data_IF_860300503274
#
_entry.id   IF_860300503274
#
_cell.length_a   1.000
_cell.length_b   1.000
_cell.length_c   1.000
_cell.angle_alpha   90.00
_cell.angle_beta   90.00
_cell.angle_gamma   90.00
#
_symmetry.space_group_name_H-M   'P 1'
#
loop_
_entity.id
_entity.type
_entity.pdbx_description
1 polymer ?
#
# COMPACT_ATOMS: atom_id res chain seq x y z
N UNK A 1 11.70 15.97 17.32
CA UNK A 1 12.53 15.50 16.36
C UNK A 1 12.17 14.66 14.99
N UNK A 2 12.05 15.06 13.99
CA UNK A 2 11.50 14.55 12.61
C UNK A 2 12.43 13.13 12.81
N UNK A 3 11.46 12.01 12.90
CA UNK A 3 11.79 10.45 12.79
C UNK A 3 11.84 10.67 11.43
N UNK A 4 13.22 10.23 10.94
CA UNK A 4 13.70 10.12 9.53
C UNK A 4 12.33 8.72 9.07
N UNK A 5 12.06 9.31 7.98
CA UNK A 5 11.12 8.07 7.49
C UNK A 5 12.53 7.09 7.01
N UNK A 6 11.77 5.70 7.42
CA UNK A 6 13.02 4.70 7.21
C UNK A 6 12.43 3.95 5.64
N UNK A 7 12.79 4.25 4.72
CA UNK A 7 13.08 3.50 3.47
C UNK A 7 13.64 3.23 2.64
N UNK A 8 13.85 1.85 2.08
CA UNK A 8 12.85 0.71 2.33
C UNK A 8 12.10 0.49 3.77
N UNK A 9 11.38 0.62 3.95
CA UNK A 9 10.49 0.02 5.37
C UNK A 9 11.10 -1.54 5.50
N UNK A 10 11.78 -1.21 7.37
CA UNK A 10 12.48 -2.26 7.89
C UNK A 10 11.22 -2.81 8.91
N UNK A 11 11.36 -4.05 9.43
CA UNK A 11 10.52 -4.75 10.81
C UNK A 11 11.87 -4.73 11.91
N UNK A 12 11.11 -4.51 12.67
CA UNK A 12 12.17 -5.01 13.97
C UNK A 12 11.52 -6.41 14.71
N UNK A 13 10.41 -6.68 14.11
CA UNK A 13 9.68 -8.23 14.57
C UNK A 13 9.96 -9.44 13.71
N UNK A 14 10.98 -9.12 12.79
CA UNK A 14 11.02 -10.38 11.57
C UNK A 14 10.66 -12.03 12.23
N UNK A 15 10.99 -12.34 13.16
CA UNK A 15 10.08 -13.88 13.42
C UNK A 15 8.68 -13.67 13.56
N UNK A 16 8.04 -12.72 14.01
CA UNK A 16 6.47 -12.99 13.66
C UNK A 16 6.25 -12.24 12.66
N UNK A 17 6.82 -11.90 11.59
CA UNK A 17 6.51 -11.54 10.38
C UNK A 17 6.66 -13.02 9.62
N UNK A 18 7.66 -13.99 9.74
CA UNK A 18 7.97 -15.54 9.15
C UNK A 18 7.10 -16.22 9.62
N UNK A 19 6.30 -16.25 10.86
CA UNK A 19 5.34 -17.21 11.68
C UNK A 19 4.04 -16.92 10.70
N UNK A 20 3.78 -15.42 10.42
CA UNK A 20 2.91 -15.05 9.95
C UNK A 20 2.28 -15.47 8.63
N UNK A 21 3.73 -15.42 7.48
CA UNK A 21 3.71 -15.71 6.21
C UNK A 21 3.84 -17.14 6.10
N UNK A 22 4.33 -17.78 7.25
CA UNK A 22 4.60 -19.61 6.69
C UNK A 22 2.77 -20.15 7.51
N UNK A 23 2.05 -19.11 8.12
CA UNK A 23 0.60 -19.38 8.31
C UNK A 23 -0.12 -19.52 6.90
N UNK A 24 0.30 -17.96 6.34
CA UNK A 24 -0.22 -17.54 5.10
C UNK A 24 -0.14 -18.76 3.99
N UNK A 25 0.93 -19.39 3.91
CA UNK A 25 1.35 -20.49 2.69
C UNK A 25 1.09 -21.68 3.03
N UNK A 26 0.23 -22.09 4.46
CA UNK A 26 -0.62 -23.10 4.51
C UNK A 26 -2.16 -23.12 3.37
N UNK A 27 -2.39 -22.12 3.62
CA UNK A 27 -3.83 -21.63 2.88
C UNK A 27 -3.37 -21.21 1.80
N UNK A 28 -2.64 -20.45 1.12
CA UNK A 28 -2.29 -19.84 -0.49
C UNK A 28 -1.70 -20.57 -1.14
N UNK A 29 -1.06 -22.01 -0.64
CA UNK A 29 0.17 -22.50 -1.47
C UNK A 29 -0.45 -23.36 -2.70
N UNK A 30 -0.08 -23.08 -3.67
CA UNK A 30 -0.55 -23.38 -4.79
C UNK A 30 -1.66 -23.19 -5.75
N UNK A 31 -2.24 -22.35 -5.01
CA UNK A 31 -3.64 -21.58 -5.65
C UNK A 31 -3.08 -20.15 -6.16
N UNK A 32 -2.62 -19.20 -5.98
CA UNK A 32 -2.00 -17.78 -6.34
C UNK A 32 -3.32 -17.00 -5.50
N UNK A 33 -2.89 -15.84 -4.90
CA UNK A 33 -3.43 -15.01 -4.21
C UNK A 33 -3.92 -13.65 -5.12
N UNK A 34 -5.16 -12.90 -4.78
CA UNK A 34 -5.28 -11.42 -5.19
C UNK A 34 -5.70 -10.74 -3.97
N UNK A 35 -4.29 -9.99 -3.89
CA UNK A 35 -4.36 -9.18 -2.39
C UNK A 35 -4.98 -7.38 -2.95
N UNK A 36 -5.93 -7.49 -1.83
CA UNK A 36 -6.77 -6.25 -2.18
C UNK A 36 -5.66 -5.12 -0.96
N UNK A 37 -5.64 -3.89 -1.84
CA UNK A 37 -4.86 -2.78 -1.15
C UNK A 37 -5.85 -1.37 -1.22
N UNK A 38 -5.83 -1.60 0.08
CA UNK A 38 -7.01 -0.11 -0.09
C UNK A 38 -6.30 0.67 1.30
N UNK A 39 -7.04 1.94 1.57
CA UNK A 39 -6.25 3.07 2.41
C UNK A 39 -7.25 2.17 3.88
N UNK A 40 -5.95 2.08 5.33
CA UNK A 40 -6.51 1.49 6.45
C UNK A 40 -6.64 3.09 7.31
N UNK A 41 -4.77 3.33 7.45
CA UNK A 41 -4.55 3.97 8.62
C UNK A 41 -4.07 5.54 8.21
N UNK A 42 -4.12 5.38 6.32
CA UNK A 42 -3.53 6.71 5.98
C UNK A 42 -4.50 6.93 5.13
N UNK A 43 -4.78 7.41 3.70
CA UNK A 43 -5.35 7.84 2.86
C UNK A 43 -6.02 9.31 3.12
N UNK A 44 -7.25 9.45 2.23
CA UNK A 44 -7.71 10.83 2.08
C UNK A 44 -8.32 11.37 3.01
N UNK A 45 -9.11 10.49 3.88
CA UNK A 45 -9.52 10.55 4.78
C UNK A 45 -9.16 11.13 6.10
N UNK A 46 -7.55 10.46 5.93
CA UNK A 46 -6.80 11.06 7.27
C UNK A 46 -6.15 12.28 6.88
N UNK A 47 -5.42 12.91 5.75
CA UNK A 47 -4.99 13.60 4.85
C UNK A 47 -6.05 14.63 5.67
N UNK A 48 -7.33 14.80 5.21
CA UNK A 48 -8.68 16.00 5.61
C UNK A 48 -8.14 15.59 6.90
N UNK A 49 -8.57 14.61 7.90
CA UNK A 49 -8.87 14.64 9.28
C UNK A 49 -7.27 15.50 10.07
N UNK A 50 -6.56 14.77 9.73
CA UNK A 50 -5.00 15.61 10.01
C UNK A 50 -5.25 16.61 9.64
N UNK A 51 -5.37 17.42 8.61
CA UNK A 51 -5.03 18.83 8.37
C UNK A 51 -6.34 19.79 9.11
N UNK A 52 -7.74 19.03 9.79
CA UNK A 52 -8.50 20.03 10.77
C UNK A 52 -8.91 20.07 11.91
N UNK A 53 -8.46 18.26 12.47
CA UNK A 53 -9.05 17.99 13.58
C UNK A 53 -7.57 17.95 14.79
N UNK A 54 -6.38 17.38 14.09
CA UNK A 54 -5.20 16.88 14.44
C UNK A 54 -4.34 18.03 14.51
N UNK A 55 -3.74 18.85 14.17
CA UNK A 55 -2.97 19.97 14.53
C UNK A 55 -3.46 20.46 15.88
N UNK A 56 -4.63 20.42 16.67
CA UNK A 56 -4.44 20.84 18.24
C UNK A 56 -3.99 19.60 18.95
N UNK A 57 -3.79 18.13 18.32
CA UNK A 57 -3.87 17.26 18.95
C UNK A 57 -2.62 16.58 18.71
N UNK A 58 -1.21 16.19 19.58
CA UNK A 58 -0.08 15.90 19.49
C UNK A 58 -0.32 14.18 19.35
N UNK A 59 0.65 14.10 18.29
CA UNK A 59 0.35 12.51 18.16
C UNK A 59 0.75 11.23 19.24
N UNK A 60 1.50 11.92 20.18
CA UNK A 60 2.19 11.54 21.18
C UNK A 60 0.28 11.24 22.39
N UNK A 61 -0.18 12.40 22.13
CA UNK A 61 -1.63 12.45 23.10
C UNK A 61 -2.68 11.18 23.31
N UNK A 62 -2.81 10.18 23.89
CA UNK A 62 -3.77 9.51 24.38
C UNK A 62 -5.04 9.17 23.48
N UNK A 63 -5.50 10.47 23.23
CA UNK A 63 -6.61 10.82 22.64
C UNK A 63 -6.45 10.72 21.10
N UNK A 64 -5.38 11.14 20.35
CA UNK A 64 -5.08 10.67 19.56
C UNK A 64 -5.28 9.35 18.25
N UNK A 65 -4.87 8.55 19.24
CA UNK A 65 -5.14 7.07 18.70
C UNK A 65 -6.61 6.90 18.77
N UNK A 66 -7.36 7.20 19.52
CA UNK A 66 -8.95 6.88 20.12
C UNK A 66 -9.80 7.42 18.70
N UNK A 67 -9.17 8.57 18.10
CA UNK A 67 -10.18 9.58 17.61
C UNK A 67 -9.50 9.47 16.09
N UNK A 68 -7.99 9.16 15.55
CA UNK A 68 -7.70 8.72 14.52
C UNK A 68 -8.53 6.78 14.04
N UNK A 69 -8.84 6.34 15.10
CA UNK A 69 -9.72 5.37 15.17
C UNK A 69 -10.57 5.28 14.62
N UNK A 70 -10.97 5.48 15.46
CA UNK A 70 -13.06 6.54 14.89
C UNK A 70 -12.94 7.14 13.56
N UNK A 71 -12.03 8.19 13.42
CA UNK A 71 -12.59 9.10 12.19
C UNK A 71 -12.00 8.59 10.79
N UNK A 72 -10.84 7.50 11.16
CA UNK A 72 -10.30 7.38 10.06
C UNK A 72 -10.18 5.57 9.63
N UNK A 73 -9.72 4.74 10.41
CA UNK A 73 -9.69 3.37 10.74
C UNK A 73 -10.99 2.73 10.72
N UNK A 74 -12.01 2.84 11.28
CA UNK A 74 -13.13 2.02 11.02
C UNK A 74 -13.91 2.86 9.82
N UNK A 75 -14.08 4.15 9.75
CA UNK A 75 -14.58 4.00 8.47
C UNK A 75 -13.93 3.42 6.85
N UNK A 76 -12.85 3.64 6.76
CA UNK A 76 -12.45 3.02 5.97
C UNK A 76 -12.67 1.91 5.83
N UNK A 77 -12.49 0.53 6.98
CA UNK A 77 -12.59 -0.52 7.14
C UNK A 77 -14.07 -0.75 6.28
N UNK A 78 -14.92 -0.09 6.66
CA UNK A 78 -16.57 -0.48 6.59
C UNK A 78 -16.67 -0.26 5.02
N UNK A 79 -15.96 0.74 4.48
CA UNK A 79 -16.49 1.40 2.95
C UNK A 79 -15.95 -0.25 2.33
N UNK A 80 -14.97 -0.66 2.81
CA UNK A 80 -13.70 -1.43 1.80
C UNK A 80 -14.03 -3.81 2.15
N UNK A 81 -15.08 -3.83 3.23
CA UNK A 81 -15.24 -4.40 3.50
C UNK A 81 -16.61 -5.10 2.12
N UNK A 82 -17.73 -4.72 1.76
CA UNK A 82 -18.68 -4.75 1.04
C UNK A 82 -17.93 -4.97 -0.38
N UNK A 83 -17.05 -4.47 -0.61
CA UNK A 83 -16.31 -4.68 -1.85
C UNK A 83 -15.05 -6.11 -1.92
N UNK A 84 -14.58 -5.97 -0.53
CA UNK A 84 -13.77 -7.31 -0.60
C UNK A 84 -14.73 -8.39 -0.58
N UNK A 85 -15.90 -8.57 0.11
CA UNK A 85 -17.06 -9.42 0.11
C UNK A 85 -17.62 -9.84 -1.72
N UNK A 86 -17.21 -8.71 -2.15
CA UNK A 86 -18.02 -9.12 -3.61
C UNK A 86 -16.70 -9.72 -4.43
N UNK A 87 -15.76 -9.29 -4.03
CA UNK A 87 -14.48 -9.83 -4.91
C UNK A 87 -14.44 -11.00 -4.42
N UNK A 88 -14.48 -11.79 -2.93
CA UNK A 88 -14.65 -13.32 -2.58
C UNK A 88 -15.63 -13.92 -3.37
N UNK A 89 -17.03 -13.29 -3.64
CA UNK A 89 -17.61 -13.79 -4.04
C UNK A 89 -17.46 -14.41 -5.35
N UNK A 90 -16.95 -13.40 -6.42
CA UNK A 90 -16.59 -13.14 -7.92
C UNK A 90 -15.29 -14.20 -8.47
N UNK A 91 -14.79 -14.41 -7.26
CA UNK A 91 -13.37 -14.91 -7.64
C UNK A 91 -13.54 -16.56 -6.61
N UNK A 92 -12.22 -17.11 -7.94
CA UNK A 92 -11.70 -18.50 -7.40
C UNK A 92 -10.65 -18.74 -6.27
N UNK A 93 -9.80 -17.56 -6.66
CA UNK A 93 -8.14 -17.44 -5.85
C UNK A 93 -8.89 -16.88 -4.92
N UNK A 94 -8.05 -17.51 -3.74
CA UNK A 94 -8.14 -16.59 -1.91
C UNK A 94 -7.71 -15.18 -2.27
N UNK A 95 -8.37 -14.38 -1.43
CA UNK A 95 -8.19 -12.71 -1.34
C UNK A 95 -7.70 -12.70 -0.21
N UNK A 96 -7.10 -12.23 -0.52
CA UNK A 96 -6.11 -11.78 1.41
C UNK A 96 -6.51 -9.93 0.91
N UNK A 97 -6.86 -9.50 2.36
CA UNK A 97 -7.92 -8.98 2.99
C UNK A 97 -6.88 -8.25 3.81
N UNK A 98 -5.91 -7.17 3.67
CA UNK A 98 -5.18 -6.39 4.71
C UNK A 98 -6.48 -5.85 5.80
N UNK A 99 -7.14 -5.17 4.88
CA UNK A 99 -8.36 -4.37 6.34
C UNK A 99 -9.15 -5.29 7.19
N UNK A 100 -8.92 -6.52 6.98
CA UNK A 100 -9.73 -7.35 8.09
C UNK A 100 -8.35 -8.13 9.32
N UNK A 101 -7.24 -7.54 9.18
CA UNK A 101 -6.31 -8.15 9.79
C UNK A 101 -5.68 -6.77 11.24
N UNK A 102 -6.27 -7.41 12.21
CA UNK A 102 -6.22 -6.53 13.21
C UNK A 102 -4.36 -5.72 13.81
N UNK A 103 -4.50 -4.77 15.06
CA UNK A 103 -3.53 -4.11 15.60
C UNK A 103 -2.69 -5.28 16.16
N UNK A 104 -1.59 -5.61 15.49
CA UNK A 104 -0.62 -6.27 16.48
C UNK A 104 0.15 -5.23 17.39
N UNK A 105 0.30 -5.87 18.58
CA UNK A 105 1.00 -5.16 19.98
C UNK A 105 2.10 -4.96 19.56
N UNK A 106 3.13 -3.86 19.44
CA UNK A 106 4.42 -3.55 19.45
C UNK A 106 4.83 -3.44 17.98
N UNK A 107 3.82 -3.60 17.01
CA UNK A 107 4.28 -2.97 15.68
C UNK A 107 3.90 -1.73 15.63
N UNK A 108 5.27 -1.58 14.67
CA UNK A 108 5.06 -0.13 14.05
C UNK A 108 4.79 -0.47 12.22
N UNK A 109 4.09 1.12 12.15
CA UNK A 109 3.57 1.32 10.69
C UNK A 109 5.00 0.49 9.46
N UNK A 110 6.27 0.08 10.05
CA UNK A 110 7.20 0.04 8.94
C UNK A 110 7.14 -1.40 9.15
N UNK A 111 6.71 -2.37 9.99
CA UNK A 111 6.78 -3.29 10.48
C UNK A 111 5.73 -4.03 9.68
N UNK A 112 4.28 -3.39 9.71
CA UNK A 112 2.89 -3.59 8.59
C UNK A 112 2.94 -2.95 7.35
N UNK A 113 4.17 -2.42 6.66
CA UNK A 113 4.44 -2.33 5.15
C UNK A 113 5.45 -3.00 5.24
N UNK A 114 6.44 -3.79 5.53
CA UNK A 114 6.95 -5.22 5.38
C UNK A 114 6.65 -5.84 5.57
N UNK A 115 5.87 -6.43 6.53
CA UNK A 115 4.94 -8.24 6.31
C UNK A 115 4.39 -7.52 5.49
N UNK A 116 3.16 -6.34 4.63
CA UNK A 116 2.45 -6.42 3.65
C UNK A 116 3.44 -6.63 2.19
N UNK A 117 4.21 -5.67 1.76
CA UNK A 117 5.26 -6.01 1.04
C UNK A 117 5.98 -7.48 0.89
N UNK A 118 5.95 -7.90 1.92
CA UNK A 118 6.75 -9.86 1.91
C UNK A 118 5.42 -10.48 1.48
N UNK A 119 4.56 -10.19 2.05
CA UNK A 119 2.62 -10.67 1.64
C UNK A 119 2.55 -11.19 0.09
N UNK A 120 2.90 -9.70 -0.75
CA UNK A 120 2.61 -9.55 -2.24
C UNK A 120 3.58 -10.36 -2.80
N UNK A 121 4.93 -9.89 -1.98
CA UNK A 121 6.04 -10.90 -3.20
C UNK A 121 5.95 -12.20 -2.94
N UNK A 122 5.54 -12.61 -2.14
CA UNK A 122 5.10 -14.07 -1.98
C UNK A 122 4.01 -14.58 -2.32
N UNK A 123 2.79 -14.22 -2.30
CA UNK A 123 1.56 -15.20 -2.26
C UNK A 123 0.80 -13.97 -3.61
N UNK A 124 0.92 -12.81 -3.62
CA UNK A 124 -0.01 -12.19 -4.63
C UNK A 124 0.23 -12.08 -6.16
N UNK A 125 -0.20 -12.97 -7.04
CA UNK A 125 -0.49 -12.54 -8.65
C UNK A 125 -1.06 -11.32 -8.94
N UNK A 126 -2.14 -11.22 -8.19
CA UNK A 126 -2.63 -10.22 -8.67
C UNK A 126 -2.94 -8.82 -7.59
N UNK A 127 -2.77 -7.48 -7.55
CA UNK A 127 -2.83 -6.64 -6.91
C UNK A 127 -4.01 -5.75 -6.94
N UNK A 128 -5.46 -5.58 -6.55
CA UNK A 128 -6.26 -4.71 -6.72
C UNK A 128 -6.77 -3.73 -5.97
N UNK A 129 -5.82 -2.16 -6.32
CA UNK A 129 -5.99 -1.12 -5.91
C UNK A 129 -7.48 -0.18 -5.73
N UNK A 130 -8.02 -0.66 -4.51
CA UNK A 130 -9.31 0.03 -4.54
C UNK A 130 -9.14 2.15 -4.35
N UNK A 131 -10.03 2.61 -4.69
CA UNK A 131 -10.12 3.73 -4.98
C UNK A 131 -9.20 4.71 -3.81
N UNK A 132 -8.89 5.40 -4.28
CA UNK A 132 -8.10 6.26 -3.07
C UNK A 132 -6.77 5.71 -2.42
N UNK A 133 -6.48 4.52 -3.00
CA UNK A 133 -5.01 4.24 -2.47
C UNK A 133 -3.71 5.13 -2.65
N UNK A 134 -4.00 5.68 -3.64
CA UNK A 134 -3.02 6.29 -4.03
C UNK A 134 -2.39 7.55 -3.01
N UNK A 135 -3.57 8.13 -1.95
CA UNK A 135 -3.56 8.79 -1.21
C UNK A 135 -2.55 7.87 0.69
N UNK A 136 -2.80 6.59 0.38
CA UNK A 136 -1.90 6.21 1.81
C UNK A 136 -0.46 5.66 1.14
N UNK A 137 0.21 5.98 2.17
CA UNK A 137 1.91 5.32 1.75
C UNK A 137 1.69 4.16 2.12
N UNK A 138 0.60 3.08 2.80
CA UNK A 138 0.63 1.66 2.61
C UNK A 138 1.15 1.14 0.77
N UNK A 139 -0.46 1.83 0.51
CA UNK A 139 -0.78 0.89 -0.95
C UNK A 139 0.04 1.55 -1.81
N UNK A 140 0.63 2.56 -1.53
CA UNK A 140 1.58 3.16 -2.67
C UNK A 140 3.03 2.25 -2.28
N UNK A 141 3.62 1.69 -1.43
CA UNK A 141 4.44 1.22 -1.54
C UNK A 141 4.44 -0.47 -1.74
N UNK A 142 2.74 -0.96 -1.35
CA UNK A 142 2.27 -1.86 -1.90
C UNK A 142 2.07 -2.19 -3.65
N UNK A 143 2.09 -0.71 -4.06
CA UNK A 143 2.33 -1.03 -5.63
C UNK A 143 3.42 -1.01 -5.99
N UNK A 144 4.47 -0.37 -5.50
CA UNK A 144 6.31 -0.66 -5.74
C UNK A 144 6.03 -1.95 -5.60
N UNK A 145 6.14 -2.68 -4.52
CA UNK A 145 6.13 -4.12 -4.89
C UNK A 145 5.61 -4.71 -5.43
N UNK A 146 4.65 -4.69 -6.01
CA UNK A 146 3.75 -5.56 -6.91
C UNK A 146 4.34 -5.20 -8.28
N UNK A 147 4.93 -3.89 -8.55
CA UNK A 147 5.49 -3.70 -9.72
C UNK A 147 6.91 -4.48 -10.12
N UNK A 148 7.43 -4.59 -8.55
CA UNK A 148 8.97 -5.49 -8.38
C UNK A 148 9.12 -6.32 -8.43
N UNK A 149 7.76 -7.36 -8.68
CA UNK A 149 7.15 -8.53 -8.04
C UNK A 149 6.41 -9.57 -9.24
N UNK A 150 6.01 -8.29 -10.38
CA UNK A 150 5.82 -8.51 -11.59
C UNK A 150 3.70 -9.29 -11.50
N UNK A 151 3.72 -8.72 -10.06
CA UNK A 151 2.46 -9.04 -10.22
C UNK A 151 1.27 -8.17 -10.82
N UNK A 152 0.43 -8.40 -11.49
CA UNK A 152 -0.62 -7.65 -12.29
C UNK A 152 -1.14 -7.04 -11.45
N UNK A 153 -1.40 -5.47 -11.95
CA UNK A 153 -1.68 -4.47 -11.12
C UNK A 153 -3.40 -3.83 -11.55
N UNK A 154 -4.13 -3.64 -10.59
CA UNK A 154 -5.72 -3.40 -11.01
C UNK A 154 -6.29 -2.49 -10.49
N UNK A 155 -6.92 -1.51 -11.20
CA UNK A 155 -7.90 -0.72 -10.52
C UNK A 155 -8.91 -1.25 -9.86
N UNK A 156 -9.57 -0.97 -9.11
CA UNK A 156 -11.20 -1.21 -7.96
C UNK A 156 -12.20 -1.68 -9.07
N UNK A 157 -11.94 -1.63 -10.42
CA UNK A 157 -13.55 -2.09 -11.54
C UNK A 157 -12.82 -2.66 -12.48
N UNK A 158 -11.35 -3.07 -12.26
CA UNK A 158 -10.99 -4.34 -12.56
C UNK A 158 -9.97 -4.10 -14.09
N UNK A 159 -10.17 -2.99 -14.41
CA UNK A 159 -9.12 -2.94 -15.44
C UNK A 159 -7.35 -2.52 -14.74
N UNK A 160 -6.34 -2.70 -16.19
CA UNK A 160 -5.19 -2.55 -15.77
C UNK A 160 -4.79 -1.09 -15.40
N UNK A 161 -4.14 -1.05 -14.01
CA UNK A 161 -3.07 -0.11 -13.19
C UNK A 161 -2.31 -0.15 -13.66
N UNK A 162 -1.01 0.99 -14.90
CA UNK A 162 -0.31 1.54 -15.05
C UNK A 162 1.07 1.79 -14.72
N UNK A 163 2.12 1.29 -14.92
CA UNK A 163 3.21 2.56 -14.09
C UNK A 163 3.00 3.44 -14.09
N UNK A 164 3.02 4.23 -15.50
CA UNK A 164 2.91 5.64 -15.76
C UNK A 164 1.57 6.47 -14.80
N UNK A 165 0.42 5.79 -14.99
CA UNK A 165 -1.06 6.24 -14.72
C UNK A 165 -0.71 6.53 -12.94
N UNK A 166 -0.43 5.80 -12.49
CA UNK A 166 0.13 5.09 -11.17
C UNK A 166 1.58 6.31 -9.99
N UNK A 167 1.87 6.51 -11.67
CA UNK A 167 3.33 7.54 -10.63
C UNK A 167 2.62 9.07 -10.97
N UNK A 168 1.23 9.28 -11.79
CA UNK A 168 0.86 10.44 -11.89
C UNK A 168 -0.06 10.45 -10.75
N UNK A 169 -0.97 9.46 -10.18
CA UNK A 169 -2.06 9.38 -9.62
C UNK A 169 -1.30 9.79 -7.70
N UNK A 170 -0.18 8.98 -7.45
CA UNK A 170 0.80 9.32 -6.12
C UNK A 170 1.49 10.33 -6.39
N UNK A 171 1.67 11.27 -7.65
CA UNK A 171 2.33 12.78 -7.50
C UNK A 171 1.43 13.44 -7.17
N UNK A 172 0.13 13.78 -7.80
CA UNK A 172 -1.26 14.59 -7.51
C UNK A 172 -1.48 14.25 -5.65
N UNK A 173 -1.34 12.96 -5.11
CA UNK A 173 -1.52 12.66 -3.80
C UNK A 173 -0.90 13.28 -3.15
N UNK A 174 0.73 13.34 -3.46
CA UNK A 174 1.85 14.23 -2.93
C UNK A 174 1.46 15.66 -2.61
N UNK A 175 1.18 15.96 -4.33
CA UNK A 175 0.94 17.35 -3.68
C UNK A 175 0.06 17.83 -2.89
N UNK A 176 -1.42 17.31 -3.62
CA UNK A 176 -2.40 17.61 -2.12
C UNK A 176 -2.03 17.36 -0.89
N UNK A 177 -1.05 16.18 -0.44
CA UNK A 177 -0.92 16.41 1.19
C UNK A 177 -0.16 17.30 1.27
N UNK A 178 0.83 17.83 0.56
CA UNK A 178 1.38 19.25 1.20
C UNK A 178 0.83 19.98 1.18
N UNK A 179 -0.46 20.92 0.37
CA UNK A 179 -1.68 21.71 0.28
C UNK A 179 -2.55 21.54 1.80
N UNK A 180 -2.50 20.25 2.08
CA UNK A 180 -2.83 20.21 3.33
C UNK A 180 -1.96 20.36 4.59
N UNK A 181 -0.89 20.06 4.43
CA UNK A 181 0.41 20.73 5.72
C UNK A 181 0.37 19.02 5.54
N UNK A 182 0.33 17.98 5.29
CA UNK A 182 0.45 16.72 5.93
C UNK A 182 1.69 15.85 5.09
N UNK A 183 2.40 15.42 5.91
CA UNK A 183 3.69 14.76 4.99
C UNK A 183 3.52 14.23 3.74
N UNK A 184 3.85 13.85 3.19
CA UNK A 184 4.24 13.18 1.80
C UNK A 184 5.55 12.67 1.54
N UNK A 185 6.38 12.48 2.80
CA UNK A 185 8.10 12.26 2.26
C UNK A 185 8.46 10.61 2.08
N UNK A 186 7.36 10.14 2.78
CA UNK A 186 7.37 8.33 2.14
C UNK A 186 6.86 8.30 0.56
N UNK A 187 5.43 9.13 0.54
CA UNK A 187 5.14 8.69 -0.72
C UNK A 187 6.10 9.27 -2.32
N UNK A 188 6.15 10.36 -1.36
CA UNK A 188 7.80 10.79 -2.54
C UNK A 188 9.17 9.88 -3.11
N UNK A 189 9.09 9.12 -1.57
CA UNK A 189 10.33 7.93 -1.78
C UNK A 189 9.69 6.76 -2.61
N UNK A 190 8.48 6.50 -2.51
CA UNK A 190 7.52 5.64 -3.48
C UNK A 190 8.25 6.00 -5.25
N UNK A 191 7.44 7.49 -5.26
CA UNK A 191 7.18 8.03 -6.42
C UNK A 191 8.74 7.95 -7.40
N UNK A 192 9.99 8.36 -6.15
CA UNK A 192 11.27 8.07 -7.22
C UNK A 192 11.41 6.76 -7.61
N UNK A 193 11.58 5.62 -6.50
CA UNK A 193 11.85 4.23 -6.91
C UNK A 193 10.61 3.80 -8.42
N UNK A 194 9.76 4.36 -8.71
CA UNK A 194 8.62 4.19 -9.62
C UNK A 194 9.24 4.38 -10.55
N UNK A 195 10.08 5.69 -10.82
CA UNK A 195 10.24 6.52 -11.87
C UNK A 195 11.46 5.81 -12.34
N UNK A 196 12.42 5.31 -11.14
CA UNK A 196 13.59 4.56 -11.85
C UNK A 196 13.20 3.04 -12.73
N UNK A 197 12.30 2.16 -11.98
CA UNK A 197 11.57 1.50 -12.35
C UNK A 197 11.37 1.78 -14.06
N UNK A 198 10.51 3.27 -14.39
CA UNK A 198 10.11 3.59 -15.62
C UNK A 198 11.03 3.65 -16.56
N UNK A 199 12.19 4.61 -16.02
CA UNK A 199 13.60 4.97 -17.01
C UNK A 199 14.25 3.45 -17.15
N UNK A 200 14.48 2.45 -16.21
CA UNK A 200 14.91 0.91 -16.35
C UNK A 200 14.40 0.54 -17.50
N UNK A 201 12.75 0.38 -17.79
CA UNK A 201 11.94 -0.08 -19.17
C UNK A 201 12.38 0.35 -20.24
N UNK A 202 12.75 1.96 -20.61
CA UNK A 202 12.94 2.64 -21.14
C UNK A 202 14.86 2.29 -22.09
N UNK A 203 15.06 1.71 -20.91
CA UNK A 203 17.14 1.36 -21.69
C UNK A 203 17.04 0.38 -21.86
N UNK A 204 16.01 -0.96 -21.79
CA UNK A 204 16.03 -2.31 -22.35
C UNK A 204 15.44 -2.31 -23.64
N UNK A 205 14.12 -2.02 -23.88
CA UNK A 205 13.70 -1.18 -25.32
C UNK A 205 14.94 -0.77 -26.64
N UNK A 206 15.16 0.26 -26.56
CA UNK A 206 16.22 0.75 -26.93
C UNK A 206 17.07 0.12 -27.61
N UNK A 207 17.91 -1.27 -26.62
CA UNK A 207 18.78 -2.07 -27.26
C UNK A 207 18.47 -3.10 -28.50
N UNK A 208 17.39 -3.44 -28.88
CA UNK A 208 17.17 -4.26 -29.39
C UNK A 208 17.01 -3.74 -31.13
N UNK A 209 16.81 -2.74 -31.30
CA UNK A 209 17.19 -2.13 -32.82
C UNK A 209 19.10 -1.90 -33.48
N UNK A 210 19.62 -2.67 -32.84
CA UNK A 210 20.87 -2.51 -33.35
C UNK A 210 21.69 -3.68 -33.85
N UNK A 211 21.19 -5.03 -34.63
CA UNK A 211 21.73 -5.69 -34.94
C UNK A 211 21.06 -6.59 -35.72
N UNK A 212 20.69 -5.91 -36.92
CA UNK A 212 20.54 -6.26 -38.95
C UNK A 212 21.34 -5.22 -39.19
N UNK A 213 22.31 -5.21 -39.75
CA UNK A 213 22.93 -5.58 -41.05
C UNK A 213 24.11 -6.16 -41.24
#
# INVERSE_FOLDING_TARGET
MTTRVSFPPRSSHLEQVEILLALFNTVVSGRGAVYVSAPVTSGKRYATWRSRLAPQIADTDPAYRRLHRESVVIPNREEVRSLVENLRRARSEVVIDPTSFEEVPGWTQNDYRYFWGRTIETFAHTVIFLDGWEYSDGCSYEFLVAQRSGARTLKQEGTELGLAEAIELITAAADHARDLLVSADFRESVRQELSRIAAGFRSSDGKKQAVRD
#
